data_IF_845146495711
#
_entry.id   IF_845146495711
#
_cell.length_a   1.000
_cell.length_b   1.000
_cell.length_c   1.000
_cell.angle_alpha   90.00
_cell.angle_beta   90.00
_cell.angle_gamma   90.00
#
_symmetry.space_group_name_H-M   'P 1'
#
loop_
_entity.id
_entity.type
_entity.pdbx_description
1 polymer ?
#
# COMPACT_ATOMS: atom_id res chain seq x y z
N UNK A 1 -1.58 15.80 -9.21
CA UNK A 1 -1.43 13.44 -9.92
C UNK A 1 -1.87 13.04 -8.88
N UNK A 2 -2.63 12.19 -9.14
CA UNK A 2 -3.50 10.86 -8.08
C UNK A 2 -2.91 10.07 -8.94
N UNK A 3 -2.63 8.91 -7.98
CA UNK A 3 -1.86 7.31 -8.56
C UNK A 3 -2.49 6.47 -7.58
N UNK A 4 -3.65 5.41 -8.55
CA UNK A 4 -3.89 4.23 -8.06
C UNK A 4 -2.66 3.09 -8.31
N UNK A 5 -2.38 2.41 -7.19
CA UNK A 5 -1.47 1.10 -7.45
C UNK A 5 -2.61 -0.21 -6.57
N UNK A 6 -2.77 -0.75 -7.30
CA UNK A 6 -3.71 -2.06 -7.24
C UNK A 6 -3.19 -3.71 -8.15
N UNK A 7 -3.32 -4.46 -7.17
CA UNK A 7 -2.87 -5.74 -7.42
C UNK A 7 -3.08 -6.78 -6.18
N UNK A 8 -3.21 -8.20 -6.40
CA UNK A 8 -2.79 -9.34 -5.70
C UNK A 8 -1.72 -9.17 -5.34
N UNK A 9 -1.88 -9.98 -3.49
CA UNK A 9 -0.90 -9.97 -2.73
C UNK A 9 0.54 -10.78 -3.60
N UNK A 10 1.36 -9.98 -3.20
CA UNK A 10 2.81 -11.33 -4.01
C UNK A 10 2.93 -10.23 -5.64
N UNK A 11 2.44 -9.52 -5.85
CA UNK A 11 2.15 -8.98 -7.28
C UNK A 11 3.60 -7.99 -7.55
N UNK A 12 4.23 -7.47 -6.28
CA UNK A 12 4.80 -6.23 -6.69
C UNK A 12 4.07 -5.05 -6.16
N UNK A 13 3.40 -4.68 -5.61
CA UNK A 13 2.58 -3.35 -5.51
C UNK A 13 3.49 -2.90 -4.45
N UNK A 14 3.66 -3.23 -3.19
CA UNK A 14 4.94 -2.43 -2.19
C UNK A 14 5.56 -2.21 -3.10
N UNK A 15 6.59 -3.06 -3.83
CA UNK A 15 7.96 -2.76 -4.56
C UNK A 15 7.67 -0.98 -5.31
N UNK A 16 6.92 -1.00 -6.31
CA UNK A 16 6.32 0.50 -7.11
C UNK A 16 5.76 1.38 -6.12
N UNK A 17 4.49 0.59 -5.12
CA UNK A 17 4.64 1.74 -3.80
C UNK A 17 5.57 2.48 -3.20
N UNK A 18 6.54 1.95 -3.02
CA UNK A 18 7.66 2.02 -2.32
C UNK A 18 8.86 3.13 -3.30
N UNK A 19 9.01 2.47 -4.64
CA UNK A 19 9.54 3.51 -5.60
C UNK A 19 9.02 5.13 -5.74
N UNK A 20 7.89 4.98 -5.65
CA UNK A 20 7.09 6.01 -6.28
C UNK A 20 7.12 7.14 -4.73
N UNK A 21 6.83 6.49 -3.47
CA UNK A 21 7.11 6.95 -1.87
C UNK A 21 8.74 7.61 -2.04
N UNK A 22 9.27 7.04 -2.67
CA UNK A 22 11.04 7.60 -2.34
C UNK A 22 11.33 8.97 -4.10
N UNK A 23 10.59 8.91 -4.87
CA UNK A 23 10.18 9.58 -5.88
C UNK A 23 9.65 10.59 -5.54
N UNK A 24 8.81 11.42 -4.02
CA UNK A 24 8.64 12.03 -3.79
C UNK A 24 6.74 12.31 -3.71
N UNK A 25 6.00 10.57 -4.52
CA UNK A 25 4.89 10.89 -4.40
C UNK A 25 4.31 10.54 -2.72
N UNK A 26 3.03 11.76 -2.41
CA UNK A 26 3.00 11.67 -0.86
C UNK A 26 1.56 10.23 -1.05
N UNK A 27 1.62 10.02 -0.10
CA UNK A 27 1.00 8.11 -0.14
C UNK A 27 0.19 7.56 1.62
N UNK A 28 0.38 9.98 1.62
CA UNK A 28 -0.60 10.06 3.10
C UNK A 28 -0.04 9.89 4.42
N UNK A 29 -0.67 9.69 5.61
CA UNK A 29 0.10 10.29 7.03
C UNK A 29 0.40 9.03 7.96
N UNK A 30 -0.64 7.99 8.03
CA UNK A 30 -0.67 6.89 8.28
C UNK A 30 -0.79 5.72 7.34
N UNK A 31 0.93 5.27 7.13
CA UNK A 31 1.47 4.23 6.71
C UNK A 31 1.73 2.94 7.42
N UNK A 32 1.20 1.82 6.80
CA UNK A 32 0.97 0.50 7.22
C UNK A 32 2.65 0.58 7.56
N UNK A 33 3.10 -0.46 8.39
CA UNK A 33 4.38 -0.70 9.41
C UNK A 33 5.00 -1.71 8.15
N UNK A 34 6.10 -2.01 8.27
CA UNK A 34 6.87 -3.48 7.86
C UNK A 34 6.67 -4.42 8.70
N UNK A 35 6.34 -5.54 8.21
CA UNK A 35 6.10 -6.85 8.92
C UNK A 35 7.50 -7.79 8.27
N UNK A 36 7.93 -8.95 9.23
CA UNK A 36 8.60 -9.62 8.58
C UNK A 36 8.04 -10.16 7.35
N UNK A 37 7.42 -10.33 6.67
CA UNK A 37 6.92 -10.66 5.26
C UNK A 37 7.68 -9.74 4.51
N UNK A 38 7.30 -8.12 4.68
CA UNK A 38 8.04 -6.79 3.60
C UNK A 38 8.54 -6.12 4.68
N UNK A 39 9.99 -6.27 5.22
CA UNK A 39 10.67 -5.73 6.29
C UNK A 39 10.91 -4.22 5.68
N UNK A 40 10.63 -3.75 4.77
CA UNK A 40 11.11 -2.65 3.72
C UNK A 40 9.26 -1.23 3.81
N UNK A 41 8.42 -2.15 4.42
CA UNK A 41 7.40 -1.25 4.13
C UNK A 41 6.13 -1.69 3.61
N UNK A 42 4.82 -1.48 3.52
CA UNK A 42 3.83 -1.69 2.27
C UNK A 42 3.93 -1.02 1.50
N UNK A 43 4.06 0.30 2.05
CA UNK A 43 3.58 1.84 1.31
C UNK A 43 2.28 2.12 1.37
N UNK A 44 1.10 1.19 1.51
CA UNK A 44 -0.18 1.62 1.70
C UNK A 44 -0.77 2.67 2.95
N UNK A 45 -0.80 3.50 2.72
CA UNK A 45 -2.23 3.76 4.38
C UNK A 45 -3.14 3.24 4.76
N UNK A 46 -2.90 3.38 5.75
CA UNK A 46 -3.47 2.43 6.74
C UNK A 46 -5.48 2.33 6.61
N UNK A 47 -5.77 3.74 6.13
CA UNK A 47 -7.34 4.19 5.91
C UNK A 47 -7.82 3.59 4.29
N UNK A 48 -6.74 3.63 3.54
CA UNK A 48 -7.77 2.57 2.34
C UNK A 48 -7.44 1.34 2.50
N UNK A 49 -6.03 0.53 3.01
CA UNK A 49 -5.80 -1.21 3.85
C UNK A 49 -7.40 -1.17 4.11
N UNK A 50 -7.91 -0.41 5.16
CA UNK A 50 -9.27 -0.34 5.43
C UNK A 50 -10.36 -0.66 4.45
N UNK A 51 -10.53 0.19 3.74
CA UNK A 51 -11.22 0.06 2.74
C UNK A 51 -11.55 -0.99 1.60
N UNK A 52 -9.88 -1.81 1.43
CA UNK A 52 -10.03 -2.41 0.31
C UNK A 52 -9.94 -4.34 1.39
N UNK A 53 -10.28 -4.18 2.91
CA UNK A 53 -10.56 -5.39 3.58
C UNK A 53 -12.46 -5.11 4.19
N UNK A 54 -12.69 -3.96 3.64
CA UNK A 54 -14.47 -3.76 4.14
C UNK A 54 -15.06 -4.56 2.67
N UNK A 55 -13.94 -4.35 1.24
CA UNK A 55 -14.80 -4.85 0.11
C UNK A 55 -14.64 -6.18 0.08
N UNK A 56 -13.61 -6.91 0.56
CA UNK A 56 -13.38 -8.38 0.31
C UNK A 56 -14.30 -9.05 1.62
N UNK A 57 -14.94 -8.60 2.44
CA UNK A 57 -15.82 -8.92 3.74
C UNK A 57 -17.40 -9.40 3.33
N UNK A 58 -17.30 -8.33 2.08
CA UNK A 58 -18.88 -8.41 1.59
C UNK A 58 -19.07 -9.47 0.18
N UNK A 59 -18.05 -10.26 -0.17
CA UNK A 59 -17.84 -11.26 -1.14
C UNK A 59 -17.83 -12.72 0.09
#
# INVERSE_FOLDING_TARGET
MKVIIIGAPRSGTSMVAGLLYKCGLYMGKKLKPGKPANPKGFFENYEFASINRCLFRKI
#
